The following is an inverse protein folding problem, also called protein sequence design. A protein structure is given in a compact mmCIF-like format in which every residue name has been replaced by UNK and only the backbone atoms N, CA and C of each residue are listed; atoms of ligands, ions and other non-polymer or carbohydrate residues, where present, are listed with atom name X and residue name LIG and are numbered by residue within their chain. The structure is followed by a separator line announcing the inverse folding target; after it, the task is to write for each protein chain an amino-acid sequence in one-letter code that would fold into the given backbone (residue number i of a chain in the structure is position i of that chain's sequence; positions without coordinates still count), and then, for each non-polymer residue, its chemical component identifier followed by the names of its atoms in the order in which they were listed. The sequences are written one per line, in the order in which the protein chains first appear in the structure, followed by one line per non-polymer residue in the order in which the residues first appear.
data_IF_841406922189
#
_entry.id   IF_841406922189
#
_cell.length_a   1.000
_cell.length_b   1.000
_cell.length_c   1.000
_cell.angle_alpha   90.00
_cell.angle_beta   90.00
_cell.angle_gamma   90.00
#
_symmetry.space_group_name_H-M   'P 1'
#
loop_
_entity.id
_entity.type
_entity.pdbx_description
1 polymer ?
#
# COMPACT_ATOMS: atom_id res chain seq x y z
N UNK A 1 -13.57 -26.46 -3.41
CA UNK A 1 -14.65 -26.28 -3.66
C UNK A 1 -15.38 -24.51 -3.62
N UNK A 2 -16.20 -24.25 -4.78
CA UNK A 2 -16.60 -22.82 -4.34
C UNK A 2 -16.39 -21.65 -3.62
N UNK A 3 -14.87 -21.34 -4.08
CA UNK A 3 -13.89 -20.53 -3.15
C UNK A 3 -14.42 -19.21 -4.22
N UNK A 4 -14.81 -19.09 -5.45
CA UNK A 4 -15.44 -17.87 -5.51
C UNK A 4 -16.90 -17.66 -5.16
N UNK A 5 -17.90 -18.50 -4.93
CA UNK A 5 -18.85 -18.03 -4.23
C UNK A 5 -18.64 -17.36 -2.48
N UNK A 6 -17.48 -17.96 -1.79
CA UNK A 6 -17.29 -17.76 -0.57
C UNK A 6 -16.89 -16.91 -0.56
N UNK A 7 -15.89 -16.65 -0.93
CA UNK A 7 -15.20 -14.91 -1.43
C UNK A 7 -15.91 -13.78 -1.55
N UNK A 8 -17.14 -13.82 -1.82
CA UNK A 8 -18.22 -12.66 -2.89
C UNK A 8 -19.11 -12.96 -0.88
N UNK A 9 -19.32 -13.74 -0.70
CA UNK A 9 -19.65 -13.28 0.60
C UNK A 9 -19.07 -11.88 2.06
N UNK A 10 -17.35 -12.26 1.65
CA UNK A 10 -16.84 -10.79 2.11
C UNK A 10 -16.55 -9.84 1.66
N UNK A 11 -16.99 -9.78 0.14
CA UNK A 11 -16.77 -8.17 -0.82
C UNK A 11 -17.93 -7.23 -0.30
N UNK A 12 -17.56 -6.21 0.32
CA UNK A 12 -18.10 -5.39 0.70
C UNK A 12 -18.44 -4.00 -0.44
N UNK A 13 -17.63 -4.16 -1.38
CA UNK A 13 -16.97 -2.85 -2.52
C UNK A 13 -17.50 -4.08 -3.99
N UNK A 14 -17.57 -2.91 -5.38
CA UNK A 14 -17.97 -4.04 -6.36
C UNK A 14 -16.29 -4.99 -6.68
N UNK A 15 -15.48 -3.99 -6.27
CA UNK A 15 -13.94 -5.37 -6.53
C UNK A 15 -13.23 -6.48 -5.56
N UNK A 16 -13.52 -7.42 -5.93
CA UNK A 16 -13.07 -8.88 -5.91
C UNK A 16 -11.47 -8.85 -5.16
N UNK A 17 -11.22 -9.17 -4.64
CA UNK A 17 -9.50 -9.27 -4.54
C UNK A 17 -9.19 -10.96 -3.45
N UNK A 18 -7.84 -11.05 -3.75
CA UNK A 18 -7.53 -11.80 -2.68
C UNK A 18 -7.47 -12.21 -1.51
N UNK A 19 -7.95 -10.71 -0.74
CA UNK A 19 -7.99 -10.66 0.87
C UNK A 19 -9.37 -11.68 1.20
N UNK A 20 -10.82 -11.45 0.23
CA UNK A 20 -11.23 -11.92 0.23
C UNK A 20 -11.64 -13.53 0.06
N UNK A 21 -10.54 -13.73 -0.69
CA UNK A 21 -10.27 -15.36 -1.07
C UNK A 21 -9.65 -15.81 0.52
N UNK A 22 -9.01 -15.29 1.25
CA UNK A 22 -7.93 -15.69 2.05
C UNK A 22 -9.08 -15.72 3.41
N UNK A 23 -9.71 -14.73 3.95
CA UNK A 23 -11.12 -14.58 4.61
C UNK A 23 -11.86 -16.26 4.21
N UNK A 24 -12.29 -16.35 2.91
CA UNK A 24 -13.11 -17.59 2.51
C UNK A 24 -12.31 -19.07 3.31
N UNK A 25 -10.60 -18.73 2.52
CA UNK A 25 -10.07 -20.14 2.61
C UNK A 25 -9.65 -20.27 4.87
N UNK A 26 -10.14 -19.16 5.47
CA UNK A 26 -9.19 -19.21 6.87
C UNK A 26 -11.06 -20.02 7.21
N UNK A 27 -12.12 -19.51 7.14
CA UNK A 27 -13.57 -19.90 7.20
C UNK A 27 -13.54 -21.17 7.25
N UNK A 28 -13.49 -21.96 6.16
CA UNK A 28 -13.48 -23.27 5.35
C UNK A 28 -12.34 -24.12 6.22
N UNK A 29 -11.22 -23.73 7.14
CA UNK A 29 -10.44 -24.11 7.76
C UNK A 29 -9.46 -24.53 7.00
N UNK A 30 -9.01 -24.59 5.49
CA UNK A 30 -8.24 -24.86 4.33
C UNK A 30 -6.90 -24.21 4.85
N UNK A 31 -7.41 -23.18 5.35
CA UNK A 31 -5.82 -22.51 6.18
C UNK A 31 -5.77 -22.22 7.60
N UNK A 32 -4.87 -21.77 8.25
CA UNK A 32 -5.20 -21.59 9.92
C UNK A 32 -5.41 -20.27 10.02
N UNK A 33 -5.63 -19.39 9.49
CA UNK A 33 -5.06 -18.03 9.17
C UNK A 33 -5.56 -17.28 8.01
N UNK A 34 -5.68 -16.22 7.94
CA UNK A 34 -5.62 -15.38 7.14
C UNK A 34 -4.40 -15.61 6.45
N UNK A 35 -3.45 -15.08 6.95
CA UNK A 35 -1.88 -14.74 6.75
C UNK A 35 -1.27 -16.49 6.54
N UNK A 36 -1.76 -17.26 6.90
CA UNK A 36 -1.08 -18.57 6.27
C UNK A 36 -2.25 -18.99 4.92
N UNK A 37 -3.39 -18.26 4.89
CA UNK A 37 -4.23 -18.61 3.65
C UNK A 37 -3.06 -17.65 2.38
N UNK A 38 -2.63 -16.50 2.39
CA UNK A 38 -1.76 -15.63 1.56
C UNK A 38 -0.38 -16.49 1.21
N UNK A 39 -0.09 -17.20 2.34
CA UNK A 39 1.22 -18.10 2.13
C UNK A 39 1.29 -19.42 1.52
N UNK A 40 -0.06 -20.12 1.50
CA UNK A 40 -0.02 -21.18 0.95
C UNK A 40 -0.68 -21.27 -0.09
N UNK A 41 -1.53 -20.35 -0.40
CA UNK A 41 -2.20 -19.92 -1.88
C UNK A 41 -2.20 -19.08 -2.77
N UNK A 42 -2.06 -17.67 -1.95
CA UNK A 42 -2.80 -16.46 -3.15
C UNK A 42 -1.66 -15.69 -3.01
N UNK A 43 -0.13 -16.72 -3.13
CA UNK A 43 0.49 -15.29 -3.71
C UNK A 43 1.74 -16.32 -4.96
N UNK A 44 3.05 -15.72 -5.82
CA UNK A 44 3.52 -16.26 -6.61
C UNK A 44 3.99 -17.51 -6.47
N UNK A 45 3.75 -18.61 -7.18
CA UNK A 45 4.15 -20.42 -6.95
C UNK A 45 3.51 -20.93 -6.26
N UNK A 46 1.86 -20.24 -5.69
CA UNK A 46 1.33 -21.14 -4.97
C UNK A 46 -0.21 -21.31 -5.65
N UNK A 47 -0.93 -22.53 -5.12
CA UNK A 47 -2.35 -22.36 -5.75
C UNK A 47 -3.06 -21.69 -5.66
N UNK A 48 -4.16 -21.24 -6.56
CA UNK A 48 -4.61 -19.78 -6.58
C UNK A 48 -4.04 -18.48 -6.84
N UNK A 49 -2.97 -17.83 -7.01
CA UNK A 49 -2.67 -17.46 -7.77
C UNK A 49 -2.44 -17.10 -8.98
N UNK A 50 -3.18 -16.13 -9.61
CA UNK A 50 -2.86 -15.57 -10.72
C UNK A 50 -2.67 -14.73 -11.27
N UNK A 51 -1.03 -14.26 -12.24
CA UNK A 51 -0.74 -13.22 -12.44
C UNK A 51 -1.47 -11.86 -12.95
N UNK A 52 -1.58 -10.85 -12.39
CA UNK A 52 -2.68 -10.07 -12.83
C UNK A 52 -1.29 -8.68 -13.97
N UNK A 53 -1.60 -7.85 -14.69
CA UNK A 53 -1.01 -7.42 -15.07
C UNK A 53 -1.76 -6.12 -14.82
N UNK A 54 -1.03 -5.20 -13.75
CA UNK A 54 -1.29 -3.85 -13.44
C UNK A 54 -0.58 -2.99 -14.08
N UNK A 55 -1.56 -1.47 -14.40
CA UNK A 55 -0.91 -0.39 -14.98
C UNK A 55 0.85 -0.38 -15.13
N UNK A 56 1.14 0.19 -15.76
CA UNK A 56 3.06 0.72 -15.61
C UNK A 56 2.44 1.92 -14.67
N UNK A 57 3.97 2.11 -14.43
CA UNK A 57 4.62 2.99 -12.81
C UNK A 57 4.19 4.57 -13.68
N UNK A 58 4.55 4.76 -15.31
CA UNK A 58 4.19 5.93 -15.68
C UNK A 58 2.48 6.10 -15.88
N UNK A 59 2.19 5.65 -16.18
CA UNK A 59 0.37 5.21 -16.56
C UNK A 59 -0.05 5.50 -15.30
N UNK A 60 0.28 4.86 -13.83
CA UNK A 60 -0.86 5.00 -12.64
C UNK A 60 -0.05 6.51 -12.47
N UNK A 61 0.78 7.21 -12.65
CA UNK A 61 1.43 8.55 -12.14
C UNK A 61 0.46 8.98 -12.85
N UNK A 62 0.66 9.24 -14.25
CA UNK A 62 -0.30 9.85 -15.34
C UNK A 62 -1.39 10.59 -15.21
N UNK A 63 -2.12 8.82 -14.64
CA UNK A 63 -3.53 9.33 -14.44
C UNK A 63 -3.97 10.00 -12.93
N UNK A 64 -3.00 9.78 -12.12
CA UNK A 64 -3.21 10.31 -10.78
C UNK A 64 -2.98 11.75 -11.23
N UNK A 65 -1.83 12.06 -11.54
CA UNK A 65 -1.68 13.80 -12.23
C UNK A 65 -2.38 14.30 -13.28
N UNK A 66 -3.02 13.55 -13.91
CA UNK A 66 -3.92 14.11 -15.05
C UNK A 66 -5.16 14.61 -14.40
N UNK A 67 -5.36 13.96 -13.11
CA UNK A 67 -6.89 13.54 -12.34
C UNK A 67 -6.53 15.11 -11.57
N UNK A 68 -5.72 15.71 -11.49
CA UNK A 68 -5.15 16.99 -10.30
C UNK A 68 -4.93 16.40 -9.11
N UNK A 69 -4.57 14.61 -9.01
CA UNK A 69 -4.18 14.42 -7.72
C UNK A 69 -2.51 14.44 -7.31
N UNK A 70 -2.05 13.87 -6.07
CA UNK A 70 -0.94 13.39 -6.06
C UNK A 70 -0.22 12.16 -6.12
N UNK A 71 0.47 11.66 -7.10
CA UNK A 71 0.74 10.24 -6.57
C UNK A 71 1.62 10.03 -5.57
N UNK A 72 1.83 9.09 -4.43
CA UNK A 72 2.22 8.61 -3.47
C UNK A 72 2.42 7.45 -3.70
N UNK A 73 3.59 6.90 -3.17
CA UNK A 73 4.64 5.23 -2.81
C UNK A 73 3.94 5.27 -1.50
N UNK A 74 2.99 3.92 -1.60
CA UNK A 74 2.00 3.27 -0.66
C UNK A 74 2.91 2.20 0.31
N UNK A 75 3.08 1.96 1.47
CA UNK A 75 4.19 1.38 2.35
C UNK A 75 5.05 0.61 1.71
N UNK A 76 6.11 1.59 1.99
CA UNK A 76 6.93 0.40 0.85
C UNK A 76 7.78 -0.56 1.31
N UNK A 77 7.70 -0.15 2.91
CA UNK A 77 8.36 -1.36 3.67
C UNK A 77 7.40 -2.66 3.35
N UNK A 78 6.67 -2.88 2.99
CA UNK A 78 6.25 -4.00 1.97
C UNK A 78 6.89 -4.11 0.88
N UNK A 79 7.11 -3.85 0.43
CA UNK A 79 8.01 -4.35 -1.23
C UNK A 79 9.18 -5.10 -0.75
N UNK A 80 9.38 -6.35 -1.45
CA UNK A 80 10.43 -7.51 -1.35
C UNK A 80 11.42 -6.97 -2.03
N UNK A 81 12.01 -5.50 -1.87
CA UNK A 81 13.00 -4.80 -2.92
C UNK A 81 14.51 -5.08 -1.63
N UNK A 82 15.46 -4.94 -2.34
CA UNK A 82 16.65 -4.57 -1.81
C UNK A 82 16.90 -3.07 -2.30
N UNK A 83 17.58 -2.52 -1.08
CA UNK A 83 17.99 -1.03 -0.91
C UNK A 83 18.41 -0.73 -2.16
N UNK A 84 19.62 -0.75 -2.70
CA UNK A 84 20.09 -0.22 -4.30
C UNK A 84 18.23 -0.30 -5.11
N UNK A 85 17.68 -1.10 -5.21
CA UNK A 85 16.40 -1.41 -6.07
C UNK A 85 15.28 -0.65 -5.85
N UNK A 86 15.17 -0.23 -4.44
CA UNK A 86 14.29 0.83 -3.98
C UNK A 86 14.30 2.08 -4.04
N UNK A 87 15.86 1.86 -4.27
CA UNK A 87 16.14 3.60 -3.94
C UNK A 87 16.25 4.14 -5.83
N UNK A 88 16.47 3.15 -6.90
CA UNK A 88 16.10 2.85 -7.95
C UNK A 88 14.79 3.47 -8.64
N UNK A 89 13.62 2.76 -7.71
CA UNK A 89 12.39 2.30 -7.71
C UNK A 89 11.78 4.08 -7.18
N UNK A 90 12.32 4.38 -6.75
CA UNK A 90 11.98 6.20 -6.12
C UNK A 90 12.63 7.17 -7.16
N UNK A 91 13.62 6.76 -7.69
CA UNK A 91 14.13 7.90 -9.28
C UNK A 91 13.07 7.66 -9.41
N UNK A 92 13.17 6.39 -10.30
CA UNK A 92 12.02 6.33 -11.67
C UNK A 92 10.74 6.78 -11.42
N UNK A 93 9.84 6.40 -9.69
CA UNK A 93 9.12 7.32 -9.62
C UNK A 93 8.60 8.79 -9.63
N UNK A 94 9.82 9.54 -9.19
CA UNK A 94 10.29 10.80 -9.06
C UNK A 94 9.93 11.42 -10.39
N UNK A 95 11.18 10.86 -12.05
CA UNK A 95 11.01 11.09 -12.64
C UNK A 95 9.92 10.94 -13.46
N UNK A 96 8.85 9.85 -13.17
CA UNK A 96 7.49 10.18 -14.13
C UNK A 96 6.84 10.84 -13.17
N UNK A 97 7.38 12.04 -12.65
CA UNK A 97 5.99 12.84 -11.75
C UNK A 97 5.48 12.38 -10.69
N UNK A 98 6.17 11.49 -9.88
CA UNK A 98 5.45 10.84 -8.41
C UNK A 98 5.90 12.28 -7.18
N UNK A 99 5.23 12.35 -6.51
CA UNK A 99 5.29 13.20 -5.43
C UNK A 99 5.67 13.62 -4.00
N UNK A 100 5.22 11.89 -3.13
CA UNK A 100 5.18 11.63 -2.40
C UNK A 100 5.72 10.48 -1.65
N UNK A 101 5.70 9.92 -0.20
CA UNK A 101 5.92 8.59 -0.38
C UNK A 101 5.04 8.26 1.14
N UNK A 102 4.81 7.24 0.96
CA UNK A 102 4.15 6.95 2.92
C UNK A 102 5.27 6.89 3.77
N UNK A 103 5.26 7.63 4.81
CA UNK A 103 6.82 7.37 5.81
C UNK A 103 6.18 6.29 7.13
N UNK A 104 4.63 6.77 7.62
CA UNK A 104 3.99 6.18 8.55
C UNK A 104 2.94 5.31 8.37
N UNK A 105 2.95 4.28 8.84
CA UNK A 105 1.71 3.33 8.46
C UNK A 105 1.93 1.88 9.46
N UNK A 106 0.88 1.50 10.33
CA UNK A 106 1.37 0.13 11.28
C UNK A 106 1.86 -0.89 10.38
N UNK A 107 2.54 -1.63 11.33
CA UNK A 107 3.42 -2.74 10.82
C UNK A 107 4.67 -2.36 10.51
N UNK A 108 4.97 -0.83 10.11
CA UNK A 108 6.15 -0.36 10.02
C UNK A 108 7.22 -0.36 11.44
N UNK A 109 8.54 -0.97 10.96
CA UNK A 109 9.46 -0.75 12.35
C UNK A 109 9.78 0.54 12.43
N UNK A 110 9.89 1.15 13.52
CA UNK A 110 10.63 2.61 13.84
C UNK A 110 11.91 2.92 13.37
N UNK A 111 12.62 1.57 12.92
CA UNK A 111 13.70 2.50 11.86
C UNK A 111 13.37 2.82 10.80
N UNK A 112 12.54 2.38 10.07
CA UNK A 112 11.85 2.31 8.82
C UNK A 112 11.36 3.58 8.72
N UNK A 113 10.39 4.27 9.66
CA UNK A 113 9.95 5.24 9.77
C UNK A 113 11.55 6.92 9.56
N UNK A 114 12.38 6.77 10.43
CA UNK A 114 13.42 7.68 9.90
C UNK A 114 13.99 7.35 8.72
N UNK A 115 14.17 5.95 8.27
CA UNK A 115 14.59 5.64 6.84
C UNK A 115 13.34 6.49 5.69
N UNK A 116 12.71 5.78 5.59
CA UNK A 116 11.39 6.59 4.54
C UNK A 116 11.14 8.33 4.94
N UNK A 117 11.19 8.59 5.92
CA UNK A 117 11.53 10.75 6.35
C UNK A 117 12.75 10.63 5.55
N UNK A 118 14.18 10.04 5.54
CA UNK A 118 15.03 10.57 4.78
C UNK A 118 14.87 10.35 3.19
N UNK A 119 14.29 9.22 3.40
CA UNK A 119 14.29 9.42 1.71
C UNK A 119 13.09 10.14 0.83
N UNK A 120 12.53 10.77 1.58
CA UNK A 120 11.28 11.80 1.55
C UNK A 120 11.94 13.08 1.07
N UNK A 121 13.34 13.44 2.22
CA UNK A 121 14.23 14.76 1.82
C UNK A 121 15.47 14.46 0.90
N UNK A 122 15.65 13.69 0.63
CA UNK A 122 16.76 12.69 -0.97
C UNK A 122 16.49 12.94 -2.02
N UNK A 123 14.75 12.71 -1.94
CA UNK A 123 14.27 12.79 -3.49
C UNK A 123 13.66 13.76 -3.51
N UNK A 124 13.46 15.16 -2.81
CA UNK A 124 12.25 16.08 -2.22
C UNK A 124 10.87 15.47 -2.40
N UNK A 125 10.46 14.53 -1.89
CA UNK A 125 9.04 13.84 -1.74
C UNK A 125 8.46 14.47 -0.54
N UNK A 126 6.91 14.78 -0.38
CA UNK A 126 6.23 15.11 0.22
C UNK A 126 6.00 13.24 1.22
N UNK A 127 5.94 13.52 2.87
CA UNK A 127 5.34 12.43 3.33
C UNK A 127 3.90 12.75 3.73
N UNK A 128 3.86 11.37 3.63
CA UNK A 128 2.34 10.78 3.69
C UNK A 128 2.30 9.86 5.05
N UNK A 129 1.04 9.56 5.67
CA UNK A 129 0.40 8.75 6.53
C UNK A 129 -0.61 8.07 6.48
N UNK A 130 -1.07 6.74 6.68
CA UNK A 130 -2.26 5.73 6.35
C UNK A 130 -2.22 5.21 7.43
N UNK A 131 -3.38 4.44 7.66
CA UNK A 131 -4.23 3.24 9.13
C UNK A 131 -4.20 2.39 8.10
N UNK A 132 -4.11 2.15 6.57
CA UNK A 132 -4.09 1.13 5.91
C UNK A 132 -5.52 -0.04 6.53
N UNK A 133 -6.16 0.59 6.77
CA UNK A 133 -7.46 0.17 7.26
C UNK A 133 -8.45 -0.54 6.57
N UNK A 134 -8.72 -1.80 6.98
CA UNK A 134 -9.59 -2.42 6.01
C UNK A 134 -11.00 -3.45 6.96
N UNK A 135 -10.47 -3.21 7.71
CA UNK A 135 -12.32 -3.94 9.18
C UNK A 135 -11.73 -3.43 9.85
N UNK A 136 -13.03 -3.29 11.43
CA UNK A 136 -12.76 -2.88 12.49
C UNK A 136 -12.50 -4.05 13.36
N UNK A 137 -12.11 -5.61 12.92
CA UNK A 137 -11.80 -6.81 13.55
C UNK A 137 -10.26 -7.14 13.54
N UNK A 138 -9.79 -5.90 12.47
CA UNK A 138 -8.28 -6.10 12.70
C UNK A 138 -7.22 -5.14 13.51
N UNK A 139 -6.03 -5.28 13.65
CA UNK A 139 -5.14 -4.68 14.53
C UNK A 139 -5.28 -2.93 14.05
N UNK A 140 -5.20 -3.29 12.84
CA UNK A 140 -5.12 -1.55 12.06
C UNK A 140 -6.78 -0.91 12.48
N UNK A 141 -6.46 0.32 13.34
CA UNK A 141 -8.11 1.25 13.21
C UNK A 141 -7.55 2.26 12.72
N UNK A 142 -9.19 2.47 11.86
CA UNK A 142 -9.50 3.81 11.51
C UNK A 142 -8.71 4.95 12.06
N UNK A 143 -7.57 6.07 11.43
CA UNK A 143 -7.70 7.38 12.45
C UNK A 143 -6.51 7.19 13.48
N UNK A 144 -5.74 5.85 13.60
CA UNK A 144 -5.06 5.65 14.39
C UNK A 144 -3.75 5.58 13.69
N UNK A 145 -2.59 6.29 13.72
CA UNK A 145 -1.71 6.30 13.06
C UNK A 145 -0.59 7.33 13.77
N UNK A 146 0.43 7.06 13.54
CA UNK A 146 1.88 7.84 14.28
C UNK A 146 1.56 9.10 13.45
N UNK A 147 2.53 10.40 14.32
CA UNK A 147 2.70 11.20 13.77
C UNK A 147 4.14 11.21 12.99
N UNK A 148 4.20 12.10 11.51
CA UNK A 148 5.30 12.33 10.94
C UNK A 148 6.04 13.08 11.50
N UNK A 149 7.90 12.35 11.02
CA UNK A 149 8.77 13.02 11.84
C UNK A 149 8.61 14.31 11.63
N UNK A 150 9.59 15.14 12.39
CA UNK A 150 9.49 16.13 12.21
C UNK A 150 10.93 16.75 10.98
N UNK A 151 10.79 17.76 9.98
CA UNK A 151 11.51 17.85 9.34
C UNK A 151 10.87 17.60 7.52
N UNK A 152 9.78 16.89 7.89
CA UNK A 152 9.21 16.44 6.46
C UNK A 152 8.21 17.05 6.11
N UNK A 153 7.56 17.11 4.91
CA UNK A 153 6.39 18.10 4.49
C UNK A 153 5.39 16.98 4.59
N UNK A 154 4.36 17.76 4.80
CA UNK A 154 3.39 16.58 4.98
C UNK A 154 2.66 16.76 3.69
N UNK A 155 2.06 15.77 2.44
CA UNK A 155 1.52 15.86 1.51
C UNK A 155 0.29 16.51 1.51
N UNK A 156 -0.73 16.73 2.44
CA UNK A 156 -1.84 17.67 2.61
C UNK A 156 -1.20 19.69 2.65
N UNK A 157 -0.07 19.59 2.72
CA UNK A 157 0.27 21.00 2.50
C UNK A 157 1.06 20.91 0.77
N UNK A 158 0.88 20.30 0.11
CA UNK A 158 1.21 20.12 -1.40
C UNK A 158 0.61 20.65 -2.31
N UNK A 159 1.18 21.44 -3.17
CA UNK A 159 0.56 22.43 -4.25
C UNK A 159 -1.16 21.76 -4.60
N UNK A 160 -1.14 20.15 -4.63
CA UNK A 160 -2.73 19.44 -4.93
C UNK A 160 -3.92 20.26 -3.56
N UNK A 161 -3.38 20.59 -2.57
CA UNK A 161 -4.64 20.77 -1.74
C UNK A 161 -4.57 22.12 -1.37
N UNK A 162 -4.61 22.98 -2.03
CA UNK A 162 -4.53 24.50 -1.64
C UNK A 162 -5.67 25.31 -1.87
N UNK A 163 -6.58 24.04 -2.44
CA UNK A 163 -8.04 24.58 -2.56
C UNK A 163 -9.00 24.18 -1.61
N UNK A 164 -8.61 23.28 0.17
CA UNK A 164 -9.27 23.02 0.71
C UNK A 164 -8.68 23.71 2.14
N UNK A 165 -8.21 24.80 1.72
CA UNK A 165 -7.58 25.93 3.27
C UNK A 165 -8.52 26.79 3.52
#
# INVERSE_FOLDING_TARGET
PDSLAGAKKYQSTRVLSRTHFAHYLAEIGAAGSIDAAFNQYLKPGTPGYVATRWASLAEAIDWINGAGGVAVVAHPGRYRLGEPVLQRFLGDFVDCGGAAIEVVYPSLAPDNVARFADYAGRYGLFASLGSDFHRPDTSRKLGQVGSLPDGTIPVWRGRGWNHLA
#
